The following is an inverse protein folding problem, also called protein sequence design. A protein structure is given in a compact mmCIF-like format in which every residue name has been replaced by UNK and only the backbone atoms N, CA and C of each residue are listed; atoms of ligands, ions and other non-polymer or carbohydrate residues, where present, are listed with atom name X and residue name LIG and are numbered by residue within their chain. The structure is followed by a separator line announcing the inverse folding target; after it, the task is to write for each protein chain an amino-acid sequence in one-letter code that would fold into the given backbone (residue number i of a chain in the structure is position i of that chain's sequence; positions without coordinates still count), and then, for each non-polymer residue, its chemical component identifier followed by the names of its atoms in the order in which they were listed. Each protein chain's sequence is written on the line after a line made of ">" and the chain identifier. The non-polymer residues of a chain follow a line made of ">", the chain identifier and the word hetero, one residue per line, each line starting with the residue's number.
data_IF_493438095754
#
_entry.id   IF_493438095754
#
_cell.length_a   1.000
_cell.length_b   1.000
_cell.length_c   1.000
_cell.angle_alpha   90.00
_cell.angle_beta   90.00
_cell.angle_gamma   90.00
#
_symmetry.space_group_name_H-M   'P 1'
#
loop_
_entity.id
_entity.type
_entity.pdbx_description
1 polymer ?
#
# COMPACT_ATOMS: atom_id res chain seq x y z
N UNK A 1 -16.37 -17.85 9.74
CA UNK A 1 -16.46 -19.26 8.46
C UNK A 1 -15.05 -18.65 8.04
N UNK A 2 -14.19 -19.21 7.39
CA UNK A 2 -13.62 -19.58 6.57
C UNK A 2 -13.10 -18.76 5.18
N UNK A 3 -12.44 -17.91 5.12
CA UNK A 3 -12.74 -17.02 3.97
C UNK A 3 -12.92 -17.82 2.33
N UNK A 4 -13.31 -17.52 1.91
CA UNK A 4 -13.35 -18.25 0.44
C UNK A 4 -13.56 -17.32 -0.34
N UNK A 5 -12.71 -17.58 -1.78
CA UNK A 5 -12.39 -16.62 -2.80
C UNK A 5 -13.20 -16.95 -3.93
N UNK A 6 -14.90 -16.31 -4.16
CA UNK A 6 -15.78 -16.07 -5.23
C UNK A 6 -15.16 -15.87 -6.36
N UNK A 7 -14.03 -14.86 -6.91
CA UNK A 7 -13.55 -15.19 -8.17
C UNK A 7 -12.23 -14.20 -7.87
N UNK A 8 -11.42 -14.53 -9.41
CA UNK A 8 -10.21 -13.70 -9.99
C UNK A 8 -9.99 -13.60 -10.95
N UNK A 9 -9.57 -12.36 -11.44
CA UNK A 9 -9.76 -12.17 -12.98
C UNK A 9 -8.56 -10.82 -13.09
N UNK A 10 -7.91 -11.21 -13.82
CA UNK A 10 -7.05 -10.66 -14.52
C UNK A 10 -7.51 -9.07 -15.14
N UNK A 11 -7.01 -8.17 -14.57
CA UNK A 11 -7.67 -6.48 -14.98
C UNK A 11 -6.86 -5.77 -15.52
N UNK A 12 -5.15 -6.05 -15.30
CA UNK A 12 -4.69 -5.56 -16.51
C UNK A 12 -3.41 -6.46 -16.76
N UNK A 13 -2.64 -6.25 -18.25
CA UNK A 13 -1.42 -7.25 -18.23
C UNK A 13 -0.67 -5.92 -19.64
N UNK A 14 -1.10 -4.66 -19.73
CA UNK A 14 -0.45 -4.32 -21.20
C UNK A 14 0.84 -3.59 -20.95
N UNK A 15 1.43 -3.53 -19.56
CA UNK A 15 2.87 -2.79 -19.29
C UNK A 15 3.64 -4.43 -19.46
N UNK A 16 5.06 -3.88 -19.40
CA UNK A 16 6.17 -4.85 -19.37
C UNK A 16 5.94 -5.51 -17.88
N UNK A 17 6.30 -4.95 -17.16
CA UNK A 17 6.24 -4.83 -15.55
C UNK A 17 4.92 -4.40 -14.97
N UNK A 18 4.44 -4.66 -13.90
CA UNK A 18 3.12 -4.36 -13.75
C UNK A 18 2.77 -4.27 -12.23
N UNK A 19 3.28 -3.64 -11.36
CA UNK A 19 3.21 -4.24 -9.61
C UNK A 19 2.58 -3.05 -8.71
N UNK A 20 2.64 -3.50 -7.06
CA UNK A 20 2.07 -2.41 -6.45
C UNK A 20 1.01 -1.92 -6.51
N UNK A 21 -0.10 -2.79 -6.51
CA UNK A 21 -1.35 -2.27 -6.65
C UNK A 21 -2.09 -0.96 -5.38
N UNK A 22 -2.90 -0.17 -5.78
CA UNK A 22 -3.81 -0.31 -4.67
C UNK A 22 -5.34 0.21 -5.28
N UNK A 23 -6.28 -0.07 -4.35
CA UNK A 23 -7.87 0.14 -4.83
C UNK A 23 -8.31 0.78 -4.06
N UNK A 24 -9.30 1.77 -4.59
CA UNK A 24 -10.22 2.26 -3.93
C UNK A 24 -11.97 2.42 -4.71
N UNK A 25 -12.72 2.80 -3.71
CA UNK A 25 -13.78 2.35 -4.43
C UNK A 25 -14.66 4.18 -4.42
N UNK A 26 -14.66 4.94 -5.17
CA UNK A 26 -15.03 6.17 -5.05
C UNK A 26 -15.64 6.68 -6.53
N UNK A 27 -16.70 7.91 -5.93
CA UNK A 27 -18.09 8.51 -7.09
C UNK A 27 -18.53 7.39 -7.63
N UNK A 28 -19.22 6.05 -7.27
CA UNK A 28 -19.24 5.48 -7.94
C UNK A 28 -18.70 4.50 -8.70
N UNK A 29 -17.01 4.29 -8.86
CA UNK A 29 -16.54 3.66 -9.54
C UNK A 29 -15.45 3.27 -8.67
N UNK A 30 -14.69 1.78 -9.12
CA UNK A 30 -13.59 1.25 -8.85
C UNK A 30 -12.49 2.04 -9.70
N UNK A 31 -11.84 1.96 -8.87
CA UNK A 31 -10.05 2.74 -9.28
C UNK A 31 -8.88 2.12 -8.66
N UNK A 32 -8.21 1.80 -9.68
CA UNK A 32 -6.83 0.54 -9.14
C UNK A 32 -5.54 1.64 -9.58
N UNK A 33 -4.72 1.71 -9.20
CA UNK A 33 -3.58 2.04 -9.41
C UNK A 33 -1.96 1.08 -8.99
N UNK A 34 -0.97 1.14 -10.28
CA UNK A 34 -0.42 0.74 -9.99
C UNK A 34 1.06 1.37 -10.68
N UNK A 35 2.44 0.77 -10.83
CA UNK A 35 3.68 0.84 -11.37
C UNK A 35 3.29 0.32 -12.75
N UNK A 36 4.27 0.86 -13.68
CA UNK A 36 4.41 -0.04 -15.25
C UNK A 36 5.26 0.38 -15.46
N UNK A 37 6.50 -0.61 -15.80
CA UNK A 37 8.22 -0.21 -15.62
C UNK A 37 8.51 -1.20 -16.99
N UNK A 38 9.87 -1.51 -17.21
CA UNK A 38 10.58 -2.42 -17.78
C UNK A 38 10.85 -3.68 -16.44
N UNK A 39 11.05 -3.64 -15.62
CA UNK A 39 10.89 -4.72 -14.78
C UNK A 39 10.82 -4.18 -13.23
N UNK A 40 11.05 -4.86 -12.11
CA UNK A 40 11.15 -4.46 -11.03
C UNK A 40 11.78 -3.57 -10.09
N UNK A 41 12.99 -3.97 -10.86
CA UNK A 41 14.12 -3.14 -10.07
C UNK A 41 14.81 -1.55 -10.45
N UNK A 42 15.32 -1.10 -10.88
CA UNK A 42 15.89 0.63 -11.21
C UNK A 42 15.29 1.09 -12.36
N UNK A 43 14.47 0.47 -12.86
CA UNK A 43 14.10 1.11 -14.23
C UNK A 43 13.02 2.40 -13.98
N UNK A 44 12.60 3.48 -14.78
CA UNK A 44 11.95 4.63 -14.69
C UNK A 44 10.60 4.08 -14.78
N UNK A 45 9.58 4.08 -13.69
CA UNK A 45 8.50 3.56 -13.95
C UNK A 45 7.51 4.73 -13.89
N UNK A 46 6.33 4.63 -14.46
CA UNK A 46 4.90 5.35 -14.50
C UNK A 46 4.11 4.77 -14.06
N UNK A 47 2.94 5.88 -13.00
CA UNK A 47 1.92 4.92 -12.26
C UNK A 47 0.36 5.00 -13.09
N UNK A 48 -0.31 4.06 -13.58
CA UNK A 48 -1.17 3.97 -14.25
C UNK A 48 -2.35 3.62 -13.32
N UNK A 49 -3.33 4.86 -13.73
CA UNK A 49 -4.76 4.61 -13.45
C UNK A 49 -5.37 4.17 -14.16
N UNK A 50 -6.37 3.20 -13.48
CA UNK A 50 -7.28 2.45 -14.45
C UNK A 50 -8.65 2.30 -13.65
N UNK A 51 -9.77 2.66 -14.28
CA UNK A 51 -11.08 2.32 -13.85
C UNK A 51 -12.15 1.55 -14.19
N UNK A 52 -13.29 1.25 -13.57
CA UNK A 52 -14.32 0.08 -13.89
C UNK A 52 -15.50 0.54 -13.23
N UNK A 53 -16.20 0.57 -13.86
CA UNK A 53 -18.07 0.59 -12.92
C UNK A 53 -18.39 -0.32 -11.89
N UNK A 54 -17.81 -1.49 -12.61
CA UNK A 54 -18.58 -3.03 -12.39
C UNK A 54 -17.58 -4.00 -11.85
N UNK A 55 -16.62 -3.37 -12.42
CA UNK A 55 -15.61 -4.17 -11.59
C UNK A 55 -14.95 -5.40 -12.16
N UNK A 56 -15.53 -5.43 -13.44
CA UNK A 56 -15.36 -6.54 -14.69
C UNK A 56 -14.49 -5.94 -15.81
N UNK A 57 -15.10 -4.97 -16.62
CA UNK A 57 -14.18 -3.96 -17.53
C UNK A 57 -13.81 -2.86 -17.54
N UNK A 58 -12.45 -2.97 -17.41
CA UNK A 58 -11.41 -1.80 -16.80
C UNK A 58 -11.09 -1.35 -17.69
N UNK A 59 -10.79 0.30 -17.82
CA UNK A 59 -10.42 1.17 -19.07
C UNK A 59 -9.11 1.74 -18.25
N UNK A 60 -7.95 2.29 -19.03
CA UNK A 60 -7.01 3.61 -18.73
C UNK A 60 -7.66 4.82 -18.16
N UNK A 61 -7.68 5.61 -17.49
CA UNK A 61 -8.02 6.44 -17.07
C UNK A 61 -7.02 7.60 -17.35
N UNK A 62 -5.86 7.65 -16.49
CA UNK A 62 -4.36 8.28 -16.36
C UNK A 62 -2.91 7.50 -16.07
N UNK A 63 -2.46 8.31 -16.95
CA UNK A 63 -0.77 7.86 -16.75
C UNK A 63 -0.15 9.29 -15.87
N UNK A 64 0.37 9.00 -15.11
CA UNK A 64 1.50 10.18 -14.53
C UNK A 64 2.68 9.37 -14.76
N UNK A 65 3.57 10.67 -14.47
CA UNK A 65 5.06 10.63 -14.98
C UNK A 65 5.69 11.54 -14.75
N UNK A 66 6.86 11.45 -14.48
CA UNK A 66 8.00 12.53 -14.37
C UNK A 66 9.15 12.27 -14.87
N UNK A 67 9.45 13.37 -15.52
CA UNK A 67 10.80 13.20 -16.57
C UNK A 67 12.12 12.87 -15.55
N UNK A 68 12.67 11.64 -15.63
CA UNK A 68 13.44 10.94 -14.89
C UNK A 68 13.58 10.34 -14.02
N UNK A 69 12.15 10.27 -13.16
CA UNK A 69 12.33 9.99 -12.00
C UNK A 69 11.19 9.01 -12.17
N UNK A 70 11.77 7.44 -11.40
CA UNK A 70 10.78 6.01 -11.20
C UNK A 70 9.41 6.50 -10.44
N UNK A 71 8.06 6.87 -10.61
CA UNK A 71 7.10 6.91 -9.84
C UNK A 71 6.43 5.68 -9.44
N UNK A 72 6.75 5.11 -8.20
CA UNK A 72 6.34 3.55 -7.44
C UNK A 72 5.57 3.97 -6.78
N UNK A 73 4.93 2.38 -6.00
CA UNK A 73 4.38 1.91 -4.90
C UNK A 73 3.14 3.12 -4.92
N UNK A 74 2.13 3.18 -5.51
CA UNK A 74 1.02 3.98 -5.97
C UNK A 74 -0.37 3.56 -4.60
N UNK A 75 -0.15 4.58 -3.70
CA UNK A 75 -1.47 3.94 -3.14
C UNK A 75 -2.17 5.59 -3.14
N UNK A 76 -3.62 5.19 -3.29
CA UNK A 76 -4.98 6.15 -3.29
C UNK A 76 -5.18 6.44 -1.33
N UNK A 77 -5.54 7.41 -1.67
CA UNK A 77 -6.31 7.77 -0.37
C UNK A 77 -7.86 8.56 -0.78
N UNK A 78 -9.02 9.06 -0.50
CA UNK A 78 -9.94 9.81 -0.58
C UNK A 78 -10.08 10.51 0.82
N UNK A 79 -9.76 11.58 -0.06
CA UNK A 79 -9.71 13.38 1.27
C UNK A 79 -11.08 13.28 1.58
N UNK A 80 -10.97 14.30 2.83
CA UNK A 80 -12.07 14.48 3.96
C UNK A 80 -12.94 15.70 2.34
N UNK A 81 -12.40 16.38 1.32
CA UNK A 81 -13.15 17.37 0.88
C UNK A 81 -13.94 16.72 -0.54
N UNK A 82 -13.11 15.02 -0.51
CA UNK A 82 -13.97 14.21 -1.46
C UNK A 82 -13.38 14.36 -3.03
N UNK A 83 -11.88 14.77 -2.79
CA UNK A 83 -10.83 14.41 -3.84
C UNK A 83 -10.24 12.84 -3.64
N UNK A 84 -9.70 12.57 -4.82
CA UNK A 84 -8.72 11.54 -4.71
C UNK A 84 -7.28 12.33 -4.45
N UNK A 85 -6.55 11.30 -3.87
CA UNK A 85 -4.71 11.87 -3.40
C UNK A 85 -4.45 10.77 -3.82
N UNK A 86 -3.07 10.39 -4.48
CA UNK A 86 -2.55 9.49 -4.86
C UNK A 86 -1.03 9.98 -4.25
N UNK A 87 -0.23 8.67 -3.50
CA UNK A 87 0.68 9.33 -3.10
C UNK A 87 1.88 7.66 -3.41
N UNK A 88 2.62 8.54 -3.86
CA UNK A 88 3.84 7.79 -4.93
C UNK A 88 5.40 7.88 -4.25
N UNK A 89 5.81 6.85 -4.47
CA UNK A 89 7.72 7.30 -4.15
C UNK A 89 8.12 7.76 -5.10
N UNK A 90 9.21 8.65 -5.41
CA UNK A 90 10.05 9.24 -6.20
C UNK A 90 11.36 8.38 -6.26
N UNK A 91 11.94 7.68 -7.21
CA UNK A 91 13.41 7.05 -6.72
C UNK A 91 14.26 8.02 -8.33
N UNK A 92 15.13 8.04 -8.05
CA UNK A 92 16.48 8.74 -8.71
C UNK A 92 17.35 7.89 -8.86
N UNK A 93 17.88 7.11 -10.22
CA UNK A 93 18.55 6.67 -10.59
C UNK A 93 19.81 7.31 -11.45
N UNK A 94 21.04 6.64 -11.14
CA UNK A 94 22.12 7.50 -12.33
C UNK A 94 23.02 5.74 -13.07
N UNK A 95 22.23 5.16 -14.20
CA UNK A 95 22.48 4.08 -14.53
C UNK A 95 21.77 3.19 -13.86
N UNK A 96 22.39 1.80 -12.94
CA UNK A 96 21.36 1.27 -12.30
C UNK A 96 22.04 1.16 -10.84
N UNK A 97 22.41 2.71 -10.64
CA UNK A 97 22.69 2.97 -9.06
C UNK A 97 21.73 3.46 -8.39
N UNK A 98 21.59 3.67 -7.63
CA UNK A 98 20.35 4.11 -6.38
C UNK A 98 20.94 5.49 -5.91
N UNK A 99 20.22 6.48 -6.25
CA UNK A 99 20.91 7.61 -5.93
C UNK A 99 20.29 8.55 -4.62
N UNK A 100 18.50 8.55 -4.79
CA UNK A 100 17.73 9.22 -3.79
C UNK A 100 16.67 9.04 -4.37
N UNK A 101 15.34 9.25 -2.90
CA UNK A 101 14.19 8.75 -3.50
C UNK A 101 13.25 10.38 -2.59
N UNK A 102 12.33 10.58 -2.73
CA UNK A 102 11.14 11.36 -1.99
C UNK A 102 10.06 11.29 -2.49
N UNK A 103 8.88 11.62 -1.72
CA UNK A 103 7.73 10.89 -1.85
C UNK A 103 6.90 12.07 -2.77
N UNK A 104 6.18 11.75 -3.64
CA UNK A 104 5.77 12.14 -4.79
C UNK A 104 3.75 11.91 -4.44
N UNK A 105 3.49 13.51 -4.59
CA UNK A 105 1.67 13.73 -4.16
C UNK A 105 1.00 13.85 -5.43
N UNK A 106 -0.17 13.43 -6.19
CA UNK A 106 -0.75 13.86 -7.15
C UNK A 106 -2.35 14.24 -6.26
N UNK A 107 -3.03 14.79 -6.71
CA UNK A 107 -4.79 15.05 -6.30
C UNK A 107 -5.52 14.77 -7.71
N UNK A 108 -6.61 14.34 -7.71
CA UNK A 108 -7.79 13.91 -8.71
C UNK A 108 -9.34 14.87 -7.73
N UNK A 109 -10.13 15.50 -8.76
CA UNK A 109 -11.39 15.99 -8.52
C UNK A 109 -12.25 14.33 -8.28
N UNK A 110 -11.70 13.30 -9.86
CA UNK A 110 -12.66 12.89 -10.54
C UNK A 110 -11.85 11.29 -10.70
N UNK A 111 -11.00 11.30 -10.59
CA UNK A 111 -9.68 10.12 -11.10
C UNK A 111 -9.46 9.85 -12.43
N UNK A 112 -9.36 10.82 -12.98
CA UNK A 112 -9.01 11.28 -14.89
C UNK A 112 -8.03 12.20 -14.85
N UNK A 113 -8.62 13.05 -14.19
CA UNK A 113 -7.51 14.47 -14.18
C UNK A 113 -6.96 14.77 -12.87
N UNK A 114 -5.32 14.82 -13.18
CA UNK A 114 -4.40 14.67 -12.01
C UNK A 114 -3.45 16.08 -12.09
N UNK A 115 -2.86 16.41 -10.80
CA UNK A 115 -2.19 17.47 -11.03
C UNK A 115 -0.79 16.82 -11.02
N UNK A 116 0.21 17.74 -11.78
CA UNK A 116 1.67 17.32 -11.28
C UNK A 116 1.95 16.63 -10.01
N UNK A 117 2.41 15.83 -10.30
CA UNK A 117 3.44 15.22 -9.27
C UNK A 117 4.17 15.95 -7.91
N UNK A 118 3.54 16.46 -6.59
CA UNK A 118 4.85 17.29 -5.95
C UNK A 118 5.23 16.39 -4.60
N UNK A 119 6.63 16.79 -4.85
CA UNK A 119 7.93 16.63 -3.94
C UNK A 119 7.00 16.90 -2.69
N UNK A 120 7.36 15.93 -1.89
CA UNK A 120 6.98 16.35 -0.34
C UNK A 120 8.01 15.40 0.16
N UNK A 121 8.00 15.86 1.61
CA UNK A 121 9.17 15.96 2.47
C UNK A 121 10.77 16.36 2.15
N UNK A 122 11.80 15.51 2.88
CA UNK A 122 13.10 15.65 2.57
C UNK A 122 13.89 14.59 2.01
N UNK A 123 14.80 14.45 1.70
CA UNK A 123 15.30 13.55 0.37
C UNK A 123 15.63 11.91 1.39
N UNK A 124 15.48 10.68 0.62
CA UNK A 124 15.40 9.50 1.56
C UNK A 124 14.19 9.26 1.59
N UNK A 125 13.28 9.61 2.07
CA UNK A 125 12.11 9.44 2.91
C UNK A 125 11.39 8.84 1.57
N UNK A 126 10.65 7.91 2.36
CA UNK A 126 9.65 7.10 1.22
C UNK A 126 8.21 7.07 2.21
N UNK A 127 7.07 7.81 1.81
CA UNK A 127 5.63 8.25 2.28
C UNK A 127 5.34 6.61 1.59
N UNK A 128 4.82 6.08 2.83
CA UNK A 128 4.04 4.35 2.14
C UNK A 128 2.41 4.18 1.97
N UNK A 129 1.86 5.03 2.67
CA UNK A 129 0.31 4.61 2.27
C UNK A 129 -0.34 5.76 3.22
N UNK A 130 -1.34 6.60 3.11
CA UNK A 130 -1.87 7.84 3.71
C UNK A 130 -3.32 7.37 4.27
N UNK A 131 -3.54 7.43 5.42
CA UNK A 131 -4.77 7.43 6.27
C UNK A 131 -5.34 8.29 6.75
N UNK A 132 -6.96 8.37 6.41
CA UNK A 132 -7.49 10.11 7.04
C UNK A 132 -8.33 9.85 8.24
N UNK A 133 -8.34 10.37 9.30
CA UNK A 133 -8.94 10.52 10.34
C UNK A 133 -9.38 11.75 10.49
N UNK A 134 -10.94 12.33 10.03
CA UNK A 134 -11.36 13.45 9.96
C UNK A 134 -10.63 13.71 9.23
N UNK A 135 -10.32 15.13 9.56
CA UNK A 135 -9.39 16.18 9.20
C UNK A 135 -7.54 16.17 8.71
N UNK A 136 -7.46 15.04 9.65
CA UNK A 136 -5.95 14.89 9.31
C UNK A 136 -5.54 13.73 8.33
N UNK A 137 -4.48 13.57 7.78
CA UNK A 137 -3.87 12.72 6.82
C UNK A 137 -2.87 11.88 8.09
N UNK A 138 -2.95 10.71 8.54
CA UNK A 138 -1.10 10.03 8.92
C UNK A 138 -0.85 9.15 8.10
N UNK A 139 0.73 9.15 7.79
CA UNK A 139 1.64 8.31 7.00
C UNK A 139 2.63 8.10 7.89
N UNK A 140 3.20 6.52 7.68
CA UNK A 140 4.52 6.21 8.38
C UNK A 140 5.51 6.38 6.96
N UNK A 141 6.91 7.36 6.84
CA UNK A 141 7.87 7.13 6.28
C UNK A 141 8.70 6.22 6.20
N UNK A 142 9.43 5.74 5.36
CA UNK A 142 10.70 4.88 5.55
C UNK A 142 12.11 5.73 5.25
N UNK A 143 12.61 5.62 6.17
CA UNK A 143 14.19 5.94 5.69
C UNK A 143 15.47 5.67 5.63
N UNK A 144 16.34 5.28 5.13
CA UNK A 144 17.43 4.34 5.04
C UNK A 144 16.74 3.08 3.65
N UNK A 145 17.91 2.72 2.70
CA UNK A 145 17.94 1.85 1.64
C UNK A 145 19.30 1.11 2.10
N UNK A 146 19.13 -0.17 1.24
CA UNK A 146 19.94 -1.16 1.57
C UNK A 146 20.94 -1.80 2.61
N UNK A 147 22.13 -0.83 3.06
CA UNK A 147 22.89 -1.70 4.00
C UNK A 147 22.56 -0.81 5.49
N UNK A 148 21.76 0.04 5.66
CA UNK A 148 21.65 1.37 6.50
C UNK A 148 20.47 0.38 7.31
N UNK A 149 20.26 0.76 8.29
CA UNK A 149 18.98 0.52 9.48
C UNK A 149 18.00 1.80 9.01
N UNK A 150 16.75 0.64 8.61
CA UNK A 150 15.45 1.12 8.36
C UNK A 150 14.73 2.12 9.14
N UNK A 151 13.94 2.73 9.31
CA UNK A 151 13.28 3.48 10.33
C UNK A 151 12.57 3.75 9.75
N UNK A 152 11.01 4.00 10.71
CA UNK A 152 9.75 4.52 10.34
C UNK A 152 9.15 5.87 11.12
N UNK A 153 8.80 6.88 10.55
CA UNK A 153 8.55 8.11 10.84
C UNK A 153 7.35 7.81 11.07
N UNK A 154 6.63 8.25 11.98
CA UNK A 154 5.23 8.93 11.86
C UNK A 154 4.84 10.90 11.48
N UNK A 155 4.39 10.93 10.49
CA UNK A 155 3.63 11.89 10.05
C UNK A 155 2.23 12.21 10.16
N UNK A 156 2.05 13.53 10.04
CA UNK A 156 0.87 14.19 9.96
C UNK A 156 0.45 15.50 9.31
N UNK A 157 -0.22 15.30 8.30
CA UNK A 157 -0.77 16.34 7.18
C UNK A 157 -2.45 16.81 7.70
N UNK A 158 -2.67 17.99 7.06
CA UNK A 158 -3.93 18.47 7.14
C UNK A 158 -4.50 18.60 4.98
N UNK A 159 -3.61 18.71 4.40
CA UNK A 159 -3.41 19.04 3.13
C UNK A 159 -3.20 17.85 2.56
N UNK A 160 -2.09 17.15 3.00
CA UNK A 160 -1.36 16.29 2.27
C UNK A 160 -0.14 16.50 1.70
N UNK A 161 0.24 17.94 1.89
CA UNK A 161 1.44 18.10 0.83
C UNK A 161 2.39 18.90 2.28
N UNK A 162 1.66 19.38 2.76
CA UNK A 162 2.85 19.82 4.29
C UNK A 162 2.62 18.65 5.27
N UNK A 163 3.83 18.07 6.04
CA UNK A 163 3.86 17.14 7.07
C UNK A 163 4.70 17.21 8.12
N UNK A 164 3.88 17.20 9.07
CA UNK A 164 4.34 17.56 10.92
C UNK A 164 4.75 16.21 10.50
N UNK A 165 6.03 15.98 11.43
CA UNK A 165 6.21 14.81 11.88
C UNK A 165 6.02 14.54 13.57
N UNK A 166 5.35 13.80 13.84
CA UNK A 166 5.19 13.31 15.11
C UNK A 166 6.23 12.24 16.14
N UNK A 167 6.58 11.31 15.40
CA UNK A 167 7.67 10.30 16.30
C UNK A 167 8.45 9.85 15.29
N UNK A 168 9.61 8.75 15.74
CA UNK A 168 10.16 7.89 15.22
C UNK A 168 9.68 6.62 16.16
N UNK A 169 9.42 5.37 14.90
CA UNK A 169 9.14 3.85 15.64
C UNK A 169 9.98 3.49 16.16
N UNK A 170 10.21 3.60 17.44
CA UNK A 170 11.40 2.30 18.33
C UNK A 170 11.09 0.92 18.08
N UNK A 171 11.26 0.27 17.50
CA UNK A 171 10.65 -1.51 18.05
C UNK A 171 11.62 -1.63 18.62
N UNK A 172 11.40 -3.14 19.50
CA UNK A 172 12.06 -3.59 21.14
C UNK A 172 13.37 -4.33 19.96
N UNK A 173 13.86 -4.68 21.14
CA UNK A 173 15.39 -5.19 21.26
C UNK A 173 16.35 -4.17 19.79
N UNK A 174 16.47 -2.69 20.10
CA UNK A 174 16.76 -2.12 19.31
C UNK A 174 16.85 -2.24 17.49
N UNK A 175 15.99 -2.63 16.92
CA UNK A 175 15.47 -3.07 15.74
C UNK A 175 15.57 -2.27 14.75
N UNK A 176 16.14 -2.23 13.57
CA UNK A 176 15.70 -0.86 13.03
C UNK A 176 15.61 -1.86 11.45
N UNK A 177 14.11 -2.12 11.15
CA UNK A 177 13.39 -3.21 10.42
C UNK A 177 12.45 -2.24 9.43
N UNK A 178 11.55 -1.27 10.58
CA UNK A 178 10.27 -0.76 9.93
C UNK A 178 10.71 0.23 8.84
N UNK A 179 9.71 -0.86 8.06
CA UNK A 179 9.64 -0.08 6.82
C UNK A 179 7.77 0.13 6.33
N UNK A 180 7.46 -0.93 5.58
CA UNK A 180 6.04 -0.29 5.07
C UNK A 180 5.02 -0.45 6.07
N UNK A 181 4.60 0.31 6.05
CA UNK A 181 3.37 0.21 6.81
C UNK A 181 2.11 1.15 6.78
N UNK A 182 1.13 0.51 7.53
CA UNK A 182 0.00 0.96 7.00
C UNK A 182 -0.82 1.28 8.36
N UNK A 183 -1.59 2.27 8.61
CA UNK A 183 -1.61 2.98 9.54
C UNK A 183 -3.82 2.58 9.34
N UNK A 184 -4.19 2.12 10.28
CA UNK A 184 -6.18 2.51 10.57
C UNK A 184 -6.41 2.76 11.60
N UNK A 185 -7.21 3.44 12.15
CA UNK A 185 -8.05 3.55 13.30
C UNK A 185 -8.94 2.74 13.84
N UNK A 186 -9.27 2.51 15.22
CA UNK A 186 -9.91 1.57 15.84
C UNK A 186 -11.26 2.64 16.66
N UNK A 187 -12.21 2.03 17.10
CA UNK A 187 -13.18 3.25 17.79
C UNK A 187 -12.55 4.02 18.72
N UNK A 188 -11.97 3.91 19.44
CA UNK A 188 -11.61 4.49 20.75
C UNK A 188 -10.36 6.03 20.30
N UNK A 189 -10.14 5.44 19.23
CA UNK A 189 -8.98 6.54 18.33
C UNK A 189 -7.49 5.79 18.26
N UNK A 190 -7.47 4.62 19.08
CA UNK A 190 -6.21 4.00 18.73
C UNK A 190 -6.03 3.58 17.30
N UNK A 191 -4.73 4.30 17.56
CA UNK A 191 -4.19 3.68 16.10
C UNK A 191 -3.03 2.41 16.21
N UNK A 192 -3.48 2.12 15.01
CA UNK A 192 -2.90 0.37 14.38
C UNK A 192 -2.53 0.69 13.41
N UNK A 193 -0.83 -0.06 13.76
CA UNK A 193 -0.16 0.06 12.64
C UNK A 193 0.51 -1.26 12.55
N UNK A 194 0.51 -1.88 11.29
CA UNK A 194 0.99 -3.29 10.24
C UNK A 194 2.00 -3.22 9.39
N UNK A 195 3.24 -3.08 10.10
CA UNK A 195 4.55 -2.71 10.03
C UNK A 195 5.47 -3.65 9.27
N UNK A 196 6.29 -4.15 8.06
CA UNK A 196 7.02 -4.70 7.43
C UNK A 196 8.49 -4.26 7.97
N UNK A 197 8.96 -5.47 8.66
CA UNK A 197 8.58 -7.23 8.04
C UNK A 197 7.17 -7.82 9.08
N UNK A 198 7.26 -7.36 10.16
CA UNK A 198 6.74 -8.87 11.36
C UNK A 198 6.63 -8.02 12.20
N UNK A 199 5.61 -6.78 12.04
CA UNK A 199 5.53 -5.69 13.40
C UNK A 199 4.27 -5.38 13.89
N UNK A 200 3.36 -5.28 14.62
CA UNK A 200 2.16 -4.87 14.80
C UNK A 200 2.58 -3.60 15.83
N UNK A 201 1.94 -2.69 15.99
CA UNK A 201 2.02 -1.55 16.91
C UNK A 201 0.62 -0.73 16.71
N UNK A 202 0.12 -0.63 18.07
CA UNK A 202 -0.98 0.46 18.91
C UNK A 202 -0.19 1.61 19.70
N UNK A 203 -0.97 2.31 18.93
CA UNK A 203 -0.93 3.82 19.82
C UNK A 203 -2.34 4.71 19.97
N UNK A 204 -2.02 5.26 21.24
CA UNK A 204 -3.42 6.27 21.77
C UNK A 204 -3.01 7.66 20.79
N UNK A 205 -3.90 8.48 21.02
CA UNK A 205 -3.17 10.33 20.89
C UNK A 205 -2.56 10.63 22.42
N UNK A 206 -1.59 11.49 21.98
CA UNK A 206 -0.83 12.19 21.00
C UNK A 206 -0.32 11.20 19.81
N UNK A 207 0.31 9.93 19.81
CA UNK A 207 0.84 8.93 19.12
C UNK A 207 1.80 8.64 19.25
N UNK A 208 2.42 9.18 20.36
CA UNK A 208 4.14 9.39 20.28
C UNK A 208 4.24 7.95 21.16
N UNK A 209 3.51 7.13 21.76
CA UNK A 209 4.22 6.43 22.56
C UNK A 209 3.50 4.71 22.23
N UNK A 210 4.32 4.09 21.53
CA UNK A 210 3.94 2.77 21.02
C UNK A 210 3.82 1.44 21.29
N UNK A 211 3.42 0.63 21.75
CA UNK A 211 3.56 -0.81 22.87
C UNK A 211 3.35 -1.61 20.33
N UNK A 212 4.56 -2.48 20.88
CA UNK A 212 4.78 -3.28 19.61
C UNK A 212 4.61 -4.91 20.54
N UNK A 213 4.02 -5.19 19.14
CA UNK A 213 4.14 -6.90 19.08
C UNK A 213 4.78 -7.36 17.66
N UNK A 214 5.89 -8.07 18.05
CA UNK A 214 6.43 -9.17 16.93
C UNK A 214 5.82 -10.53 16.48
N UNK A 215 5.34 -10.27 15.29
CA UNK A 215 4.16 -11.43 14.98
C UNK A 215 5.49 -12.78 14.22
N UNK A 216 4.98 -14.13 13.73
CA UNK A 216 5.67 -14.72 13.60
C UNK A 216 6.06 -14.40 12.11
N UNK A 217 5.37 -14.45 11.30
CA UNK A 217 5.19 -14.04 10.14
C UNK A 217 6.12 -12.71 8.90
N UNK A 218 6.75 -13.28 8.47
CA UNK A 218 7.53 -12.30 7.74
C UNK A 218 6.88 -11.53 6.44
N UNK A 219 6.75 -10.08 6.34
CA UNK A 219 5.51 -9.79 5.48
C UNK A 219 6.36 -8.73 4.33
N UNK A 220 5.68 -8.55 3.51
CA UNK A 220 5.90 -7.28 2.52
C UNK A 220 5.50 -6.81 1.95
N UNK A 221 5.13 -5.35 1.37
CA UNK A 221 4.16 -4.73 1.02
C UNK A 221 2.46 -4.42 1.85
N UNK A 222 2.56 -4.75 2.98
CA UNK A 222 1.38 -5.12 4.22
C UNK A 222 0.30 -3.80 3.86
N UNK A 223 -0.84 -4.12 3.45
CA UNK A 223 -2.55 -3.70 3.88
C UNK A 223 -3.12 -4.02 5.30
N UNK A 224 -3.85 -3.38 5.27
CA UNK A 224 -5.38 -3.86 5.96
C UNK A 224 -6.55 -3.07 5.92
N UNK A 225 -7.45 -3.87 6.77
CA UNK A 225 -8.96 -3.20 7.01
C UNK A 225 -9.50 -3.16 7.82
N UNK A 226 -9.84 -2.37 8.26
CA UNK A 226 -11.30 -2.79 9.48
C UNK A 226 -12.38 -2.49 8.63
N UNK A 227 -13.04 -3.83 9.33
CA UNK A 227 -14.32 -4.19 7.98
C UNK A 227 -15.25 -3.79 9.04
N UNK A 228 -16.84 -3.71 8.72
CA UNK A 228 -17.96 -2.45 8.91
C UNK A 228 -18.44 -3.43 10.63
N UNK A 229 -18.10 -4.64 10.95
CA UNK A 229 -17.99 -5.42 11.80
C UNK A 229 -17.18 -5.46 12.91
N UNK A 230 -15.95 -4.25 12.65
CA UNK A 230 -14.79 -3.91 13.50
C UNK A 230 -13.73 -5.38 13.31
N UNK A 231 -13.61 -6.45 12.96
CA UNK A 231 -12.85 -6.76 12.32
C UNK A 231 -12.05 -6.52 11.46
N UNK A 232 -10.63 -7.08 11.82
CA UNK A 232 -9.33 -6.52 10.66
C UNK A 232 -8.83 -7.80 10.13
N UNK A 233 -9.03 -7.53 8.49
CA UNK A 233 -8.28 -8.30 8.00
C UNK A 233 -7.20 -7.74 7.15
N UNK A 234 -5.94 -8.20 7.09
CA UNK A 234 -4.88 -8.33 6.59
C UNK A 234 -4.14 -8.56 5.09
N UNK A 235 -3.72 -7.98 4.03
CA UNK A 235 -2.93 -8.88 3.12
C UNK A 235 -1.48 -8.32 3.17
N UNK A 236 -0.63 -9.10 2.77
CA UNK A 236 1.19 -8.83 2.09
C UNK A 236 1.59 -9.85 1.47
N UNK A 237 2.90 -9.70 1.04
CA UNK A 237 3.65 -11.01 0.52
C UNK A 237 4.20 -11.80 1.65
N UNK A 238 3.73 -13.06 1.71
CA UNK A 238 4.39 -13.97 2.60
C UNK A 238 4.59 -15.29 1.71
N UNK A 239 4.48 -16.22 2.47
CA UNK A 239 4.80 -17.54 1.72
C UNK A 239 3.86 -18.95 1.62
N UNK A 240 3.21 -19.78 0.85
CA UNK A 240 2.90 -21.28 0.74
C UNK A 240 3.80 -21.82 2.15
N UNK A 241 3.18 -22.78 2.67
CA UNK A 241 3.79 -23.97 3.61
C UNK A 241 5.00 -24.37 3.01
N UNK A 242 4.60 -24.56 2.00
CA UNK A 242 5.73 -24.84 0.75
C UNK A 242 7.28 -24.40 0.22
N UNK A 243 6.75 -22.62 1.13
CA UNK A 243 8.13 -21.84 0.88
C UNK A 243 8.25 -20.99 -0.21
N UNK A 244 7.35 -21.33 -1.45
CA UNK A 244 7.01 -20.43 -2.53
C UNK A 244 6.05 -19.04 -1.73
N UNK A 245 6.57 -17.51 -2.43
CA UNK A 245 6.12 -16.24 -2.43
C UNK A 245 4.70 -16.70 -3.00
N UNK A 246 3.77 -15.70 -2.04
CA UNK A 246 2.50 -15.95 -2.05
C UNK A 246 1.75 -14.40 -1.94
N UNK A 247 0.68 -14.16 -2.68
CA UNK A 247 -0.34 -12.84 -1.96
C UNK A 247 -1.11 -13.91 -0.68
N UNK A 248 -0.86 -13.25 0.39
CA UNK A 248 -1.93 -14.02 1.32
C UNK A 248 -2.98 -13.20 1.75
N UNK A 249 -4.04 -13.73 2.23
CA UNK A 249 -5.10 -12.92 3.49
C UNK A 249 -4.92 -13.79 4.84
N UNK A 250 -5.02 -12.48 5.81
CA UNK A 250 -5.05 -12.90 6.66
C UNK A 250 -5.90 -12.38 7.44
N UNK A 251 -6.39 -13.09 8.90
CA UNK A 251 -7.23 -12.37 10.14
C UNK A 251 -6.02 -11.75 11.06
N UNK A 252 -6.41 -10.73 11.66
CA UNK A 252 -5.79 -10.09 12.09
C UNK A 252 -6.27 -9.45 13.19
N UNK A 253 -5.35 -9.18 14.52
CA UNK A 253 -6.29 -8.26 15.57
C UNK A 253 -4.85 -7.44 15.77
N UNK A 254 -5.00 -6.00 17.06
CA UNK A 254 -3.98 -5.23 17.30
C UNK A 254 -2.98 -5.91 18.16
N UNK A 255 -2.69 -7.56 17.90
CA UNK A 255 -1.80 -8.12 18.29
C UNK A 255 -1.30 -9.47 17.95
N UNK A 256 -1.90 -9.79 16.54
CA UNK A 256 -2.12 -11.01 15.64
C UNK A 256 -2.50 -11.02 14.68
N UNK A 257 -1.57 -11.90 13.49
CA UNK A 257 -1.46 -11.75 11.91
C UNK A 257 -1.33 -13.15 11.86
N UNK A 258 -2.54 -14.06 11.24
CA UNK A 258 -2.68 -15.55 11.12
C UNK A 258 -3.03 -15.46 9.49
N UNK A 259 -2.22 -16.21 8.50
CA UNK A 259 -2.54 -16.14 7.34
C UNK A 259 -3.95 -17.08 6.85
N UNK A 260 -4.61 -17.17 6.27
CA UNK A 260 -5.79 -17.88 6.45
C UNK A 260 -6.23 -18.59 5.55
N UNK A 261 -5.57 -17.79 4.03
CA UNK A 261 -5.76 -18.05 2.73
C UNK A 261 -5.02 -17.45 1.98
N UNK A 262 -5.03 -18.24 0.58
CA UNK A 262 -3.51 -17.99 -0.52
C UNK A 262 -4.13 -17.55 -1.76
N UNK A 263 -3.99 -16.37 -2.14
CA UNK A 263 -4.46 -15.85 -3.45
C UNK A 263 -3.81 -16.96 -4.73
N UNK A 264 -4.31 -17.36 -5.57
CA UNK A 264 -3.34 -17.73 -7.39
C UNK A 264 -2.46 -16.58 -7.52
N UNK A 265 -1.35 -16.65 -7.00
CA UNK A 265 -0.12 -16.07 -6.83
C UNK A 265 1.08 -16.61 -6.72
N UNK A 266 2.35 -15.88 -7.09
CA UNK A 266 3.79 -16.42 -7.26
C UNK A 266 4.69 -15.40 -7.80
N UNK A 267 5.64 -16.00 -7.46
CA UNK A 267 7.27 -15.23 -7.95
C UNK A 267 6.83 -13.71 -7.63
N UNK A 268 6.99 -12.84 -8.25
CA UNK A 268 6.89 -11.44 -8.07
C UNK A 268 5.24 -10.82 -8.02
N UNK A 269 4.85 -11.00 -6.57
CA UNK A 269 3.37 -10.83 -6.10
C UNK A 269 3.18 -10.11 -4.92
N UNK A 270 1.75 -9.90 -4.97
CA UNK A 270 1.51 -9.16 -3.66
C UNK A 270 1.01 -7.48 -3.56
N UNK A 271 1.29 -6.79 -2.78
CA UNK A 271 0.79 -5.37 -2.50
C UNK A 271 -0.26 -5.21 -2.35
N UNK A 272 -1.32 -5.56 -1.26
CA UNK A 272 -2.91 -5.65 -2.04
C UNK A 272 -3.63 -4.32 -1.90
N UNK A 273 -4.42 -3.55 -2.64
CA UNK A 273 -5.73 -2.94 -2.18
C UNK A 273 -6.55 -3.56 -1.70
N UNK A 274 -7.26 -2.72 -0.74
CA UNK A 274 -8.44 -3.84 0.01
C UNK A 274 -9.29 -2.56 0.39
N UNK A 275 -10.89 -3.15 -0.17
CA UNK A 275 -12.00 -2.66 -0.36
C UNK A 275 -13.11 -3.50 0.32
N UNK A 276 -13.61 -3.02 1.21
CA UNK A 276 -15.27 -3.84 1.82
C UNK A 276 -16.41 -3.02 0.75
N UNK A 277 -16.93 -4.11 0.01
CA UNK A 277 -18.26 -3.45 -0.39
C UNK A 277 -19.28 -4.73 -0.34
N UNK A 278 -20.43 -4.49 -0.26
CA UNK A 278 -21.33 -5.51 -0.31
C UNK A 278 -21.22 -6.77 0.77
N UNK A 279 -20.32 -6.57 1.56
CA UNK A 279 -20.30 -8.16 2.17
C UNK A 279 -19.15 -8.58 1.58
N UNK A 280 -18.74 -7.87 0.98
CA UNK A 280 -17.33 -8.86 -0.13
C UNK A 280 -15.99 -7.82 0.39
N UNK A 281 -14.78 -8.68 0.27
CA UNK A 281 -13.85 -8.11 -0.13
C UNK A 281 -13.35 -8.30 -1.31
N UNK A 282 -13.16 -6.99 -1.47
CA UNK A 282 -12.20 -6.75 -2.97
C UNK A 282 -10.68 -6.31 -2.92
N UNK A 283 -10.24 -7.48 -3.34
CA UNK A 283 -8.75 -7.20 -3.07
C UNK A 283 -7.85 -7.23 -4.36
N UNK A 284 -7.13 -5.75 -5.08
CA UNK A 284 -6.61 -6.25 -5.74
C UNK A 284 -4.98 -6.63 -5.62
N UNK A 285 -3.90 -7.15 -6.14
CA UNK A 285 -2.90 -7.53 -6.27
C UNK A 285 -1.89 -7.64 -7.43
N UNK A 286 -1.09 -7.86 -7.77
CA UNK A 286 -0.07 -8.41 -8.54
C UNK A 286 0.63 -9.55 -8.16
N UNK A 287 0.62 -10.02 -9.68
CA UNK A 287 1.49 -10.94 -9.61
C UNK A 287 1.80 -11.99 -11.00
N UNK A 288 3.13 -12.86 -11.28
CA UNK A 288 4.27 -13.33 -11.93
C UNK A 288 3.98 -15.05 -12.49
N UNK A 289 2.70 -15.20 -11.67
CA UNK A 289 2.31 -16.31 -11.30
C UNK A 289 2.18 -17.45 -12.91
N UNK A 290 1.61 -16.22 -13.82
CA UNK A 290 1.20 -16.76 -15.27
C UNK A 290 2.34 -16.27 -16.03
N UNK A 291 3.82 -16.06 -15.98
CA UNK A 291 4.94 -15.42 -16.80
C UNK A 291 5.28 -14.05 -16.50
N UNK A 292 4.17 -13.06 -17.13
CA UNK A 292 4.33 -11.76 -17.00
C UNK A 292 3.88 -10.89 -15.57
N UNK A 293 4.20 -10.61 -14.96
CA UNK A 293 3.76 -9.27 -13.81
C UNK A 293 2.19 -8.73 -14.04
N UNK A 294 1.15 -8.98 -14.21
CA UNK A 294 -0.03 -8.52 -14.35
C UNK A 294 -0.81 -8.22 -13.37
N UNK A 295 -1.70 -7.42 -13.20
CA UNK A 295 -2.53 -7.05 -12.06
C UNK A 295 -3.99 -7.78 -12.43
N UNK A 296 -3.96 -8.67 -11.08
CA UNK A 296 -5.60 -9.48 -10.32
C UNK A 296 -6.50 -8.28 -9.80
N UNK A 297 -7.55 -8.73 -9.52
CA UNK A 297 -8.85 -8.68 -8.84
C UNK A 297 -9.30 -9.83 -8.18
N UNK A 298 -9.30 -10.06 -6.73
CA UNK A 298 -9.90 -11.27 -6.09
C UNK A 298 -11.56 -10.66 -5.49
N UNK A 299 -12.61 -11.43 -5.61
CA UNK A 299 -13.43 -11.20 -4.66
C UNK A 299 -13.50 -12.25 -3.92
N UNK A 300 -13.75 -11.91 -2.18
CA UNK A 300 -13.69 -12.75 -1.11
C UNK A 300 -14.71 -12.75 -0.42
N UNK A 301 -15.03 -13.79 -0.40
CA UNK A 301 -16.18 -14.07 1.37
C UNK A 301 -15.14 -14.24 2.52
N UNK A 302 -15.25 -13.23 3.45
CA UNK A 302 -14.80 -13.59 5.14
C UNK A 302 -16.00 -13.54 5.98
#
# INVERSE_FOLDING_TARGET
>A
MDPKILSVEKIWDEGTHNAFTDLVRYAGKWWCTFREAADHGWSIGTVRVICSEDGQAWASAAVLAEDEVDLRDPKLAVMPDGRLMLVMGGALYEGTEYRTRSPRIAFSPDGCEWTAPAKVLAEDHWLWRVTWQGEVAYSVSKLGEGHFPRRGFLYKSVDGLAWEWICEFFLPNETWTASETTLRFMPDDTMVALVRPDWIGTSKPPYTEWAWTQIGERMGGPNFIRWSDGTLWASARGRHPGGESATVLARMTETSYEPVLWLPSGGDCSYAGMVEHEGVLWMSYYSSHEGKTSIYLAQIAV
#
